data_IF_409825190647
#
_entry.id   IF_409825190647
#
_cell.length_a   1.000
_cell.length_b   1.000
_cell.length_c   1.000
_cell.angle_alpha   90.00
_cell.angle_beta   90.00
_cell.angle_gamma   90.00
#
_symmetry.space_group_name_H-M   'P 1'
#
loop_
_entity.id
_entity.type
_entity.pdbx_description
1 polymer ?
#
# COMPACT_ATOMS: atom_id res chain seq x y z
N UNK A 1 -21.01 -26.41 -20.23
CA UNK A 1 -22.08 -27.85 -20.35
C UNK A 1 -21.63 -28.95 -21.19
N UNK A 2 -22.26 -30.18 -21.55
CA UNK A 2 -21.75 -30.88 -21.98
C UNK A 2 -22.81 -30.73 -23.42
N UNK A 3 -22.20 -30.32 -24.97
CA UNK A 3 -23.49 -30.05 -25.78
C UNK A 3 -23.67 -31.48 -26.80
N UNK A 4 -22.92 -32.38 -26.56
CA UNK A 4 -22.97 -33.35 -27.48
C UNK A 4 -22.99 -34.87 -26.46
N UNK A 5 -23.68 -34.73 -25.37
CA UNK A 5 -23.96 -36.50 -24.52
C UNK A 5 -22.75 -36.73 -23.86
N UNK A 6 -21.27 -36.20 -23.78
CA UNK A 6 -20.83 -36.48 -23.31
C UNK A 6 -20.58 -37.40 -21.77
N UNK A 7 -20.05 -38.51 -21.54
CA UNK A 7 -20.31 -39.04 -20.46
C UNK A 7 -19.32 -37.67 -18.85
N UNK A 8 -19.70 -38.05 -17.51
CA UNK A 8 -19.14 -37.61 -16.86
C UNK A 8 -17.84 -37.65 -16.49
N UNK A 9 -17.10 -38.77 -16.75
CA UNK A 9 -15.55 -39.16 -16.74
C UNK A 9 -14.85 -38.59 -18.01
N UNK A 10 -15.62 -38.67 -19.40
CA UNK A 10 -14.88 -37.71 -20.24
C UNK A 10 -14.96 -36.46 -20.29
N UNK A 11 -15.99 -35.69 -19.69
CA UNK A 11 -16.14 -34.39 -19.33
C UNK A 11 -15.22 -33.95 -18.03
N UNK A 12 -14.67 -35.02 -17.03
CA UNK A 12 -13.36 -34.89 -15.85
C UNK A 12 -12.37 -34.85 -16.72
N UNK A 13 -12.12 -35.46 -18.04
CA UNK A 13 -10.98 -35.49 -18.56
C UNK A 13 -10.06 -34.75 -19.33
N UNK A 14 -11.44 -34.20 -20.03
CA UNK A 14 -11.35 -33.05 -21.16
C UNK A 14 -11.25 -31.84 -20.49
N UNK A 15 -12.28 -31.62 -18.97
CA UNK A 15 -11.68 -30.37 -18.23
C UNK A 15 -10.00 -30.53 -17.69
N UNK A 16 -9.69 -31.45 -17.35
CA UNK A 16 -8.49 -31.63 -16.82
C UNK A 16 -7.29 -31.29 -17.89
N UNK A 17 -7.82 -31.94 -18.65
CA UNK A 17 -6.29 -31.46 -19.95
C UNK A 17 -6.10 -30.23 -20.82
N UNK A 18 -7.62 -29.77 -20.83
CA UNK A 18 -7.89 -27.87 -21.41
C UNK A 18 -7.00 -27.27 -20.06
N UNK A 19 -7.74 -27.58 -18.67
CA UNK A 19 -7.05 -27.07 -17.39
C UNK A 19 -5.66 -26.94 -17.64
N UNK A 20 -5.14 -27.84 -17.75
CA UNK A 20 -3.39 -28.03 -17.77
C UNK A 20 -3.26 -27.63 -19.35
N UNK A 21 -3.08 -27.37 -20.06
CA UNK A 21 -3.16 -26.59 -21.34
C UNK A 21 -3.13 -25.23 -20.81
N UNK A 22 -4.46 -24.58 -20.70
CA UNK A 22 -4.53 -23.79 -20.60
C UNK A 22 -3.82 -22.41 -19.44
N UNK A 23 -3.48 -23.41 -18.24
CA UNK A 23 -2.40 -22.59 -17.22
C UNK A 23 -0.84 -22.71 -17.95
N UNK A 24 -0.71 -23.55 -19.23
CA UNK A 24 0.92 -23.83 -19.75
C UNK A 24 0.99 -22.90 -20.85
N UNK A 25 -0.40 -22.14 -21.03
CA UNK A 25 -0.25 -20.93 -22.20
C UNK A 25 -0.19 -19.91 -21.36
N UNK A 26 -0.82 -19.52 -20.50
CA UNK A 26 -1.48 -18.53 -19.62
C UNK A 26 0.05 -18.04 -18.24
N UNK A 27 0.65 -19.55 -18.21
CA UNK A 27 1.23 -19.22 -16.85
C UNK A 27 0.45 -19.06 -15.55
N UNK A 28 -0.65 -19.34 -15.60
CA UNK A 28 -1.96 -18.71 -14.65
C UNK A 28 -2.08 -20.53 -14.03
N UNK A 29 -2.49 -20.40 -12.19
CA UNK A 29 -2.78 -21.19 -11.94
C UNK A 29 -4.35 -21.14 -11.06
N UNK A 30 -5.71 -20.57 -11.34
CA UNK A 30 -6.50 -20.60 -10.29
C UNK A 30 -6.71 -21.08 -9.27
N UNK A 31 -6.15 -22.24 -8.92
CA UNK A 31 -6.69 -23.37 -7.94
C UNK A 31 -4.95 -22.84 -6.94
N UNK A 32 -3.98 -22.20 -7.70
CA UNK A 32 -2.86 -21.54 -6.80
C UNK A 32 -3.61 -20.57 -6.02
N UNK A 33 -2.66 -20.19 -4.69
CA UNK A 33 -3.32 -19.07 -3.74
C UNK A 33 -2.52 -18.18 -4.36
N UNK A 34 -3.78 -16.98 -4.66
CA UNK A 34 -3.04 -15.21 -4.69
C UNK A 34 -1.58 -15.70 -4.52
N UNK A 35 -0.35 -15.15 -5.45
CA UNK A 35 0.86 -14.89 -5.51
C UNK A 35 0.72 -13.82 -4.18
N UNK A 36 1.61 -14.65 -2.74
CA UNK A 36 1.02 -13.12 -1.25
C UNK A 36 1.16 -12.17 -1.53
N UNK A 37 -0.11 -11.53 -1.85
CA UNK A 37 0.29 -9.50 -2.22
C UNK A 37 0.97 -9.13 -1.38
N UNK A 38 2.11 -8.98 -1.90
CA UNK A 38 4.07 -8.74 -1.31
C UNK A 38 3.56 -8.10 -0.20
N UNK A 39 3.53 -8.45 1.32
CA UNK A 39 3.29 -8.49 2.60
C UNK A 39 3.68 -7.26 2.70
N UNK A 40 3.01 -5.90 3.02
CA UNK A 40 3.87 -5.15 2.65
C UNK A 40 5.02 -5.06 3.39
N UNK A 41 6.16 -4.83 2.89
CA UNK A 41 7.46 -5.20 3.91
C UNK A 41 7.13 -4.64 5.41
N UNK A 42 7.13 -5.50 6.29
CA UNK A 42 6.52 -5.40 7.67
C UNK A 42 7.43 -3.79 7.80
N UNK A 43 6.23 -3.18 7.96
CA UNK A 43 5.97 -1.44 8.21
C UNK A 43 7.43 -1.30 9.12
N UNK A 44 8.50 -0.90 9.10
CA UNK A 44 9.62 -0.98 9.65
C UNK A 44 9.00 -0.26 11.10
N UNK A 45 8.86 -1.20 12.04
CA UNK A 45 8.78 -0.65 13.20
C UNK A 45 8.39 0.96 13.88
N UNK A 46 7.43 1.34 13.62
CA UNK A 46 7.63 2.69 13.21
C UNK A 46 8.31 3.53 14.32
N UNK A 47 9.41 3.48 14.22
CA UNK A 47 11.14 4.10 14.84
C UNK A 47 10.13 5.37 15.37
N UNK A 48 10.21 4.99 17.12
CA UNK A 48 9.64 6.25 18.14
C UNK A 48 10.25 8.05 17.02
N UNK A 49 9.00 8.35 16.84
CA UNK A 49 9.08 9.72 16.21
C UNK A 49 10.31 10.43 16.03
N UNK A 50 11.19 10.24 14.88
CA UNK A 50 12.92 10.09 14.72
C UNK A 50 11.95 11.92 14.81
N UNK A 51 13.10 12.15 15.29
CA UNK A 51 13.24 13.89 15.23
C UNK A 51 13.71 14.93 14.07
N UNK A 52 12.33 14.71 14.10
CA UNK A 52 12.24 15.56 11.94
C UNK A 52 13.13 16.60 12.33
N UNK A 53 13.69 17.14 13.51
CA UNK A 53 14.18 18.68 13.69
C UNK A 53 13.14 19.77 13.59
N UNK A 54 12.04 19.28 13.16
CA UNK A 54 11.18 20.65 14.07
C UNK A 54 10.99 21.11 15.20
N UNK A 55 10.83 20.52 16.49
CA UNK A 55 11.49 20.40 17.18
C UNK A 55 12.44 21.70 17.67
N UNK A 56 13.37 21.16 17.57
CA UNK A 56 14.79 21.87 17.68
C UNK A 56 14.53 23.26 16.46
N UNK A 57 13.81 23.45 15.41
CA UNK A 57 13.95 24.31 14.60
C UNK A 57 12.98 25.22 15.79
N UNK A 58 11.94 24.97 15.86
CA UNK A 58 10.95 25.18 16.79
C UNK A 58 11.55 26.10 17.66
N UNK A 59 12.85 25.32 18.51
CA UNK A 59 13.07 25.76 19.64
C UNK A 59 14.12 27.11 19.13
N UNK A 60 14.93 26.86 18.56
CA UNK A 60 15.84 28.34 18.05
C UNK A 60 14.99 29.23 17.48
N UNK A 61 14.27 29.37 16.59
CA UNK A 61 13.55 29.94 16.64
C UNK A 61 12.68 30.65 17.72
N UNK A 62 11.90 30.07 18.34
CA UNK A 62 11.45 30.49 19.87
C UNK A 62 12.36 31.24 20.55
N UNK A 63 13.71 31.09 20.41
CA UNK A 63 14.75 31.57 21.57
C UNK A 63 15.25 32.44 20.85
N UNK A 64 15.51 32.95 19.52
CA UNK A 64 15.33 34.25 19.04
C UNK A 64 14.49 35.25 18.83
N UNK A 65 13.41 35.07 19.04
CA UNK A 65 12.32 35.78 19.00
C UNK A 65 12.43 36.49 20.33
N UNK A 66 12.14 35.26 21.73
CA UNK A 66 12.24 35.61 22.84
C UNK A 66 13.18 36.24 23.38
N UNK A 67 14.62 36.42 23.05
CA UNK A 67 15.58 36.86 22.82
C UNK A 67 15.47 38.74 23.01
N UNK A 68 15.31 38.51 21.80
CA UNK A 68 14.57 40.18 21.53
C UNK A 68 13.73 40.69 22.25
N UNK A 69 12.43 39.80 22.72
CA UNK A 69 11.20 40.36 23.14
C UNK A 69 11.63 40.61 24.93
N UNK A 70 12.44 39.65 25.18
CA UNK A 70 13.54 39.73 26.86
C UNK A 70 14.13 41.19 27.12
N UNK A 71 15.21 40.98 26.13
CA UNK A 71 16.15 42.47 26.04
C UNK A 71 15.06 43.69 25.99
N UNK A 72 13.56 43.96 25.15
CA UNK A 72 13.16 44.84 25.05
C UNK A 72 12.25 45.65 26.66
N UNK A 73 12.02 44.06 26.94
CA UNK A 73 11.34 44.35 28.24
C UNK A 73 11.59 44.34 29.48
N UNK A 74 12.49 43.54 30.07
CA UNK A 74 13.24 43.71 30.94
C UNK A 74 14.59 43.96 31.26
N UNK A 75 15.11 44.34 29.89
CA UNK A 75 16.70 43.54 29.45
C UNK A 75 17.66 42.81 30.03
N UNK A 76 16.86 41.33 29.76
CA UNK A 76 17.22 40.01 29.92
C UNK A 76 16.34 39.06 29.14
N UNK A 77 17.67 39.28 27.95
CA UNK A 77 17.99 38.77 26.63
C UNK A 77 17.78 36.62 27.06
N UNK A 78 18.57 36.72 28.35
CA UNK A 78 18.50 35.22 28.28
C UNK A 78 17.08 34.36 29.02
N UNK A 79 16.51 35.39 29.67
CA UNK A 79 15.26 35.03 30.23
C UNK A 79 14.22 34.65 28.89
N UNK A 80 13.66 35.68 28.20
CA UNK A 80 12.93 35.70 26.98
C UNK A 80 13.73 34.58 26.07
N UNK A 81 15.01 34.18 26.26
CA UNK A 81 15.01 33.17 24.65
C UNK A 81 15.06 31.85 25.86
N UNK A 82 14.85 31.66 26.84
CA UNK A 82 14.17 30.46 27.33
C UNK A 82 12.94 30.35 27.84
N UNK A 83 12.05 31.06 27.65
CA UNK A 83 10.78 31.51 27.78
C UNK A 83 10.42 30.82 25.83
N UNK A 84 10.68 31.80 25.31
CA UNK A 84 10.41 31.97 23.65
C UNK A 84 11.34 30.29 23.31
N UNK A 85 12.41 29.47 23.55
CA UNK A 85 12.65 27.91 23.33
C UNK A 85 11.54 26.93 24.04
N UNK A 86 11.08 26.88 25.16
CA UNK A 86 9.89 26.16 25.86
C UNK A 86 8.57 26.20 24.48
N UNK A 87 8.36 27.12 24.14
CA UNK A 87 7.55 27.71 23.97
C UNK A 87 7.51 26.77 21.89
N UNK A 88 8.42 27.82 21.73
CA UNK A 88 8.92 27.27 20.20
C UNK A 88 9.17 25.28 19.80
N UNK A 89 9.70 24.78 21.18
CA UNK A 89 9.54 22.98 21.18
C UNK A 89 8.36 22.89 20.79
N UNK A 90 7.25 23.57 21.47
CA UNK A 90 6.02 22.44 21.38
C UNK A 90 5.28 22.90 20.29
N UNK A 91 5.17 24.24 19.44
CA UNK A 91 5.07 24.54 18.55
C UNK A 91 5.70 23.65 17.27
N UNK A 92 7.11 23.71 17.38
CA UNK A 92 7.36 22.28 16.88
C UNK A 92 6.89 20.78 16.89
N UNK A 93 6.81 20.70 17.96
CA UNK A 93 6.16 19.20 18.01
C UNK A 93 4.77 18.93 17.44
N UNK A 94 4.30 20.54 17.11
CA UNK A 94 2.92 20.25 16.74
C UNK A 94 3.00 19.86 15.40
N UNK A 95 3.74 20.52 14.81
CA UNK A 95 4.40 20.42 13.35
C UNK A 95 4.77 19.55 12.96
N UNK A 96 5.58 18.56 13.90
CA UNK A 96 5.99 17.20 13.68
C UNK A 96 5.02 16.20 13.78
N UNK A 97 4.20 16.06 14.59
CA UNK A 97 2.77 15.27 14.51
C UNK A 97 1.99 15.96 12.90
N UNK A 98 1.65 16.96 12.57
CA UNK A 98 0.89 16.92 11.00
C UNK A 98 1.61 16.67 10.45
N UNK A 99 3.30 16.25 10.11
CA UNK A 99 3.95 15.88 9.21
C UNK A 99 3.86 14.73 9.09
N UNK A 100 3.88 13.56 10.37
CA UNK A 100 3.62 12.27 10.39
C UNK A 100 2.51 11.66 9.79
N UNK A 101 1.23 12.83 10.64
CA UNK A 101 -0.37 12.18 9.82
C UNK A 101 -0.05 12.12 8.50
N UNK A 102 0.08 13.23 7.69
CA UNK A 102 0.44 13.52 6.20
C UNK A 102 0.69 12.43 5.98
N UNK A 103 2.32 11.57 6.00
CA UNK A 103 3.16 10.91 6.09
C UNK A 103 2.43 9.64 5.65
N UNK A 104 1.71 9.37 7.14
CA UNK A 104 0.91 8.47 6.96
C UNK A 104 -0.38 8.05 6.17
N UNK A 105 -1.29 8.87 5.97
CA UNK A 105 -1.98 9.39 4.79
C UNK A 105 -1.51 8.84 3.68
N UNK A 106 -0.43 9.56 3.16
CA UNK A 106 0.29 9.53 1.46
C UNK A 106 0.90 7.95 2.09
N UNK A 107 1.18 7.19 2.61
CA UNK A 107 1.40 5.85 2.55
C UNK A 107 0.23 5.00 2.80
N UNK A 108 -0.88 5.23 3.32
CA UNK A 108 -2.19 4.48 3.05
C UNK A 108 -3.13 4.74 1.55
N UNK A 109 -2.58 5.85 1.08
CA UNK A 109 -3.37 6.03 -0.54
C UNK A 109 -2.53 4.98 -1.82
N UNK A 110 -1.10 5.13 -1.34
CA UNK A 110 -0.29 4.72 -1.81
C UNK A 110 -0.72 2.60 -1.99
N UNK A 111 -0.62 2.77 -0.56
CA UNK A 111 -1.32 1.03 -0.43
C UNK A 111 -2.07 0.58 -1.09
N UNK A 112 -3.62 1.58 -0.81
CA UNK A 112 -5.14 1.02 -1.47
C UNK A 112 -4.59 0.71 -2.85
N UNK A 113 -4.23 1.88 -3.68
CA UNK A 113 -3.69 1.98 -5.10
C UNK A 113 -2.93 0.90 -5.30
N UNK A 114 -1.86 0.10 -4.70
CA UNK A 114 -1.04 -0.55 -4.97
C UNK A 114 -2.02 -2.04 -5.26
N UNK A 115 -2.40 -2.14 -4.01
CA UNK A 115 -3.87 -3.10 -3.94
C UNK A 115 -4.82 -3.34 -4.55
N UNK A 116 -5.51 -2.30 -5.26
CA UNK A 116 -6.36 -2.05 -6.59
C UNK A 116 -5.29 -2.62 -7.85
N UNK A 117 -4.19 -2.17 -8.33
CA UNK A 117 -3.39 -2.11 -9.42
C UNK A 117 -3.41 -4.00 -9.27
N UNK A 118 -3.10 -4.60 -7.98
CA UNK A 118 -2.84 -6.19 -8.65
C UNK A 118 -3.92 -6.70 -8.48
N UNK A 119 -5.27 -6.51 -7.62
CA UNK A 119 -6.56 -6.95 -7.73
C UNK A 119 -7.14 -7.06 -9.46
N UNK A 120 -6.66 -5.88 -10.05
CA UNK A 120 -7.01 -5.50 -11.71
C UNK A 120 -5.94 -6.94 -12.54
N UNK A 121 -4.84 -6.86 -12.12
CA UNK A 121 -3.95 -7.49 -12.40
C UNK A 121 -4.41 -9.11 -12.65
N UNK A 122 -4.51 -9.76 -11.28
CA UNK A 122 -5.01 -10.84 -10.97
C UNK A 122 -6.35 -11.30 -12.00
N UNK A 123 -7.71 -10.23 -12.17
CA UNK A 123 -8.74 -10.58 -12.99
C UNK A 123 -8.23 -10.72 -14.20
N UNK A 124 -7.23 -10.07 -14.95
CA UNK A 124 -7.42 -9.84 -16.39
C UNK A 124 -6.29 -11.36 -16.63
N UNK A 125 -5.60 -11.72 -15.33
CA UNK A 125 -4.76 -12.78 -15.82
C UNK A 125 -5.53 -14.39 -15.79
N UNK A 126 -6.93 -14.48 -14.76
CA UNK A 126 -7.99 -15.29 -14.59
C UNK A 126 -8.84 -14.99 -15.76
N UNK A 127 -9.39 -14.01 -16.54
CA UNK A 127 -9.89 -13.88 -17.99
C UNK A 127 -9.07 -14.48 -19.04
N UNK A 128 -7.79 -14.36 -18.69
CA UNK A 128 -6.60 -14.99 -19.93
C UNK A 128 -6.81 -16.22 -19.97
N UNK A 129 -6.56 -16.90 -18.54
CA UNK A 129 -7.17 -18.22 -18.49
C UNK A 129 -8.54 -18.87 -18.71
N UNK A 130 -9.20 -18.26 -18.16
CA UNK A 130 -10.81 -18.82 -18.77
C UNK A 130 -11.30 -18.40 -20.29
N UNK A 131 -10.67 -17.16 -21.00
CA UNK A 131 -10.56 -17.56 -22.99
C UNK A 131 -9.86 -19.00 -23.35
N UNK A 132 -8.62 -18.96 -22.65
CA UNK A 132 -7.90 -20.09 -22.86
C UNK A 132 -8.43 -21.25 -22.70
N UNK A 133 -9.00 -21.88 -21.61
CA UNK A 133 -10.29 -22.98 -21.16
C UNK A 133 -11.05 -23.24 -21.69
N UNK A 134 -11.74 -21.68 -22.33
CA UNK A 134 -12.86 -21.98 -23.08
C UNK A 134 -12.51 -22.02 -24.76
N UNK A 135 -11.52 -21.75 -25.30
CA UNK A 135 -11.44 -22.27 -26.59
C UNK A 135 -10.79 -23.48 -26.55
N UNK A 136 -9.79 -24.07 -25.41
CA UNK A 136 -9.62 -25.73 -25.17
C UNK A 136 -10.94 -26.46 -25.19
N UNK A 137 -12.15 -26.26 -24.54
CA UNK A 137 -13.48 -27.08 -24.07
C UNK A 137 -14.56 -26.96 -25.89
N UNK A 138 -14.45 -25.68 -26.52
CA UNK A 138 -15.36 -25.44 -27.69
C UNK A 138 -15.28 -26.81 -28.45
N UNK A 139 -13.90 -26.76 -29.25
CA UNK A 139 -14.11 -27.87 -30.55
C UNK A 139 -14.00 -29.05 -29.59
N UNK A 140 -14.03 -29.87 -28.36
CA UNK A 140 -14.41 -30.80 -27.40
C UNK A 140 -15.66 -31.45 -27.28
N UNK A 141 -16.66 -30.13 -27.91
CA UNK A 141 -18.62 -29.86 -27.75
C UNK A 141 -18.82 -29.64 -26.77
N UNK A 142 -18.13 -28.86 -25.95
CA UNK A 142 -18.26 -28.12 -24.33
C UNK A 142 -18.75 -26.30 -24.72
N UNK A 143 -20.07 -25.98 -23.90
CA UNK A 143 -19.84 -24.74 -23.85
C UNK A 143 -19.78 -24.11 -22.61
N UNK A 144 -19.22 -23.15 -22.89
CA UNK A 144 -18.29 -22.30 -21.30
C UNK A 144 -19.29 -21.18 -21.42
N UNK A 145 -19.67 -21.01 -20.82
CA UNK A 145 -20.88 -19.60 -20.23
C UNK A 145 -19.85 -18.59 -19.04
#
# INVERSE_FOLDING_TARGET
FPAKGQTPQKQSQDEGECYAWSKGQTGVDPMAPPPAAAQPAAQPAQKAPAADGSRLKGAARGAAAGAVIGEVADDDAGKGAAIGATAGVVAGGRQSRKNQQAAAEQATQQQQQATQQSQAANQQQLDLFKKGFAACLEPKGYTVK
#
